data_IF_760980417775
#
_entry.id   IF_760980417775
#
_cell.length_a   1.000
_cell.length_b   1.000
_cell.length_c   1.000
_cell.angle_alpha   90.00
_cell.angle_beta   90.00
_cell.angle_gamma   90.00
#
_symmetry.space_group_name_H-M   'P 1'
#
loop_
_entity.id
_entity.type
_entity.pdbx_description
1 polymer ?
#
# COMPACT_ATOMS: atom_id res chain seq x y z
N UNK A 1 36.55 -29.46 -6.90
CA UNK A 1 35.40 -28.96 -7.28
C UNK A 1 33.93 -29.94 -6.64
N UNK A 2 33.14 -29.19 -6.04
CA UNK A 2 32.07 -29.54 -5.02
C UNK A 2 30.97 -28.61 -5.94
N UNK A 3 30.01 -29.32 -6.75
CA UNK A 3 28.99 -28.46 -7.23
C UNK A 3 27.85 -28.48 -6.13
N UNK A 4 27.33 -27.39 -5.91
CA UNK A 4 26.42 -26.69 -5.06
C UNK A 4 25.10 -26.76 -5.35
N UNK A 5 24.53 -27.93 -5.19
CA UNK A 5 22.90 -28.29 -5.13
C UNK A 5 22.15 -27.26 -4.84
N UNK A 6 21.49 -26.21 -5.23
CA UNK A 6 20.46 -25.36 -4.99
C UNK A 6 19.35 -26.24 -4.87
N UNK A 7 19.20 -26.75 -3.11
CA UNK A 7 17.89 -26.93 -3.14
C UNK A 7 16.99 -25.77 -2.75
N UNK A 8 15.94 -25.34 -4.09
CA UNK A 8 14.50 -25.05 -3.44
C UNK A 8 14.01 -25.73 -2.62
N UNK A 9 13.82 -25.22 -1.53
CA UNK A 9 12.80 -25.58 -0.33
C UNK A 9 11.48 -25.31 -1.11
N UNK A 10 10.57 -26.03 -1.36
CA UNK A 10 9.04 -26.40 -1.03
C UNK A 10 8.93 -26.35 0.53
N UNK A 11 8.70 -25.37 0.98
CA UNK A 11 8.14 -25.24 2.47
C UNK A 11 6.55 -25.33 2.04
N UNK A 12 5.83 -26.12 2.25
CA UNK A 12 4.86 -26.64 3.01
C UNK A 12 4.01 -25.02 3.32
N UNK A 13 2.47 -24.74 2.39
CA UNK A 13 0.90 -24.17 2.64
C UNK A 13 0.45 -24.73 4.13
N UNK A 14 0.87 -24.40 5.09
CA UNK A 14 0.19 -23.97 6.52
C UNK A 14 1.03 -23.01 7.79
N UNK A 15 0.41 -22.82 8.33
CA UNK A 15 1.03 -21.16 9.29
C UNK A 15 1.39 -20.59 8.77
N UNK A 16 1.35 -19.31 8.93
CA UNK A 16 2.03 -17.80 8.78
C UNK A 16 2.47 -17.66 7.23
N UNK A 17 1.69 -17.32 6.17
CA UNK A 17 2.17 -16.32 5.29
C UNK A 17 2.84 -15.18 5.95
N UNK A 18 4.26 -14.73 5.17
CA UNK A 18 4.60 -13.47 5.84
C UNK A 18 3.70 -12.18 5.93
N UNK A 19 3.48 -11.29 6.90
CA UNK A 19 2.62 -10.52 6.87
C UNK A 19 2.60 -9.41 5.95
N UNK A 20 3.37 -9.64 5.28
CA UNK A 20 3.62 -8.47 4.14
C UNK A 20 4.72 -8.83 3.11
N UNK A 21 3.94 -8.78 2.17
CA UNK A 21 4.73 -9.61 1.29
C UNK A 21 5.19 -7.99 -0.11
N UNK A 22 6.57 -7.88 0.27
CA UNK A 22 7.51 -6.70 -0.47
C UNK A 22 8.34 -7.48 -1.93
N UNK A 23 7.00 -7.07 -3.07
CA UNK A 23 7.52 -7.13 -4.21
C UNK A 23 8.77 -6.22 -4.49
N UNK A 24 9.15 -5.52 -4.53
CA UNK A 24 10.76 -5.14 -4.38
C UNK A 24 11.44 -5.69 -5.31
N UNK A 25 11.96 -5.37 -6.30
CA UNK A 25 12.99 -6.56 -6.92
C UNK A 25 14.03 -6.33 -6.34
N UNK A 26 15.08 -7.80 -6.07
CA UNK A 26 16.17 -7.29 -5.06
C UNK A 26 17.45 -7.03 -5.54
N UNK A 27 17.15 -6.30 -6.61
CA UNK A 27 18.11 -5.20 -7.30
C UNK A 27 17.96 -4.18 -6.79
N UNK A 28 16.70 -3.52 -6.44
CA UNK A 28 15.94 -2.21 -6.11
C UNK A 28 16.15 -2.00 -4.79
N UNK A 29 16.18 -2.89 -3.92
CA UNK A 29 16.41 -2.90 -2.32
C UNK A 29 17.75 -2.31 -1.56
N UNK A 30 18.76 -2.63 -2.80
CA UNK A 30 20.01 -1.79 -2.21
C UNK A 30 20.37 -0.12 -2.33
N UNK A 31 19.48 0.62 -3.64
CA UNK A 31 19.63 1.38 -4.25
C UNK A 31 18.59 2.68 -3.89
N UNK A 32 18.17 2.42 -2.05
CA UNK A 32 17.92 3.98 -1.50
C UNK A 32 16.47 4.39 -1.96
N UNK A 33 15.36 3.79 -2.62
CA UNK A 33 14.49 3.94 -3.06
C UNK A 33 13.52 4.77 -2.28
N UNK A 34 13.42 6.02 -3.00
CA UNK A 34 12.80 7.10 -2.33
C UNK A 34 11.21 7.48 -2.25
N UNK A 35 10.34 7.39 -1.62
CA UNK A 35 8.82 8.34 -1.70
C UNK A 35 9.11 9.58 -2.39
N UNK A 36 8.39 9.21 -3.73
CA UNK A 36 8.34 10.70 -4.63
C UNK A 36 6.57 11.59 -4.56
N UNK A 37 5.25 10.67 -4.14
CA UNK A 37 4.62 11.09 -4.25
C UNK A 37 3.46 10.21 -3.29
N UNK A 38 2.60 11.10 -3.24
CA UNK A 38 1.48 10.53 -1.59
C UNK A 38 0.50 10.45 -2.14
N UNK A 39 -0.85 9.38 -2.65
CA UNK A 39 -1.99 9.68 -2.97
C UNK A 39 -2.49 8.85 -1.77
N UNK A 40 -4.05 8.93 -1.89
CA UNK A 40 -5.16 8.13 -0.92
C UNK A 40 -6.18 7.60 -1.97
N UNK A 41 -5.94 6.35 -2.42
CA UNK A 41 -6.95 5.67 -2.90
C UNK A 41 -8.32 4.94 -2.13
N UNK A 42 -9.51 5.71 -2.75
CA UNK A 42 -11.03 5.28 -2.44
C UNK A 42 -11.39 4.43 -3.35
N UNK A 43 -11.56 3.03 -2.72
CA UNK A 43 -12.18 1.97 -3.20
C UNK A 43 -13.82 2.42 -2.99
N UNK A 44 -14.72 2.44 -3.88
CA UNK A 44 -16.23 1.75 -3.48
C UNK A 44 -15.87 0.61 -3.50
N UNK A 45 -16.76 -0.69 -2.76
CA UNK A 45 -17.11 -1.57 -2.79
C UNK A 45 -18.91 -2.10 -3.43
N UNK A 46 -19.07 -2.75 -3.91
CA UNK A 46 -20.28 -2.89 -4.87
C UNK A 46 -21.43 -2.65 -3.95
N UNK A 47 -21.95 -1.51 -4.41
CA UNK A 47 -23.42 -0.96 -4.30
C UNK A 47 -23.53 1.06 -4.03
N UNK A 48 -24.33 1.37 -4.00
CA UNK A 48 -24.17 2.60 -3.88
C UNK A 48 -23.69 3.21 -2.23
N UNK A 49 -23.98 2.10 -1.33
CA UNK A 49 -24.02 2.40 0.47
C UNK A 49 -22.58 1.67 0.57
N UNK A 50 -21.95 0.96 -0.08
CA UNK A 50 -20.67 0.29 0.14
C UNK A 50 -19.71 0.87 0.54
N UNK A 51 -19.22 0.30 2.00
CA UNK A 51 -18.23 1.26 2.93
C UNK A 51 -17.39 1.24 1.72
N UNK A 52 -16.77 2.78 1.48
CA UNK A 52 -15.01 3.04 1.24
C UNK A 52 -14.14 2.74 1.95
N UNK A 53 -13.48 1.50 0.68
CA UNK A 53 -11.93 1.19 1.99
C UNK A 53 -10.75 2.11 1.18
N UNK A 54 -10.21 2.13 2.24
CA UNK A 54 -9.15 3.24 2.21
C UNK A 54 -7.46 2.62 1.55
N UNK A 55 -6.78 3.32 1.08
CA UNK A 55 -5.41 2.52 0.38
C UNK A 55 -4.61 3.87 0.43
N UNK A 56 -3.32 4.03 1.15
CA UNK A 56 -1.90 4.70 1.12
C UNK A 56 -1.50 4.26 -0.56
N UNK A 57 -1.57 5.17 -1.61
CA UNK A 57 -0.87 4.77 -2.76
C UNK A 57 0.40 5.78 -2.77
N UNK A 58 1.83 4.94 -3.10
CA UNK A 58 3.34 5.78 -3.34
C UNK A 58 3.99 5.52 -4.59
N UNK A 59 4.23 6.86 -4.53
CA UNK A 59 5.12 6.90 -5.80
C UNK A 59 6.46 6.45 -5.58
N UNK A 60 7.22 5.53 -6.51
CA UNK A 60 8.70 5.35 -5.36
C UNK A 60 9.97 6.00 -6.51
N UNK A 61 11.17 5.95 -6.25
CA UNK A 61 11.70 7.17 -7.35
C UNK A 61 12.49 6.56 -8.20
N UNK A 62 12.12 4.81 -8.41
CA UNK A 62 12.35 3.95 -9.48
C UNK A 62 11.11 3.45 -10.06
N UNK A 63 10.08 4.25 -10.17
CA UNK A 63 9.07 4.23 -11.52
C UNK A 63 8.04 3.41 -10.74
N UNK A 64 8.10 2.90 -10.17
CA UNK A 64 7.29 1.66 -9.30
C UNK A 64 6.17 2.57 -8.08
N UNK A 65 5.11 1.58 -8.05
CA UNK A 65 4.32 2.34 -7.54
C UNK A 65 3.54 1.12 -5.86
N UNK A 66 3.69 1.62 -4.88
CA UNK A 66 3.10 0.80 -3.74
C UNK A 66 1.45 0.69 -3.59
N UNK A 67 1.59 -0.11 -3.47
CA UNK A 67 -0.21 0.33 -2.71
C UNK A 67 -0.62 -0.24 -1.13
N UNK A 68 -0.79 0.26 -0.36
CA UNK A 68 -1.15 -0.01 0.99
C UNK A 68 -2.10 0.07 1.44
N UNK A 69 -2.95 -1.25 2.29
CA UNK A 69 -4.49 -1.14 3.23
C UNK A 69 -3.88 -2.04 4.23
N UNK A 70 -5.17 -1.33 5.09
CA UNK A 70 -4.75 -2.18 6.38
C UNK A 70 -6.24 -3.14 6.25
N UNK A 71 -6.51 -4.08 6.61
CA UNK A 71 -7.18 -4.53 6.45
C UNK A 71 -8.41 -4.72 7.62
N UNK A 72 -9.39 -5.73 7.78
CA UNK A 72 -10.53 -5.67 9.29
C UNK A 72 -9.84 -7.01 9.63
N UNK A 73 -8.96 -7.43 9.54
CA UNK A 73 -8.05 -8.96 10.21
C UNK A 73 -7.19 -8.58 10.87
N UNK A 74 -6.95 -7.24 10.98
CA UNK A 74 -5.66 -6.57 11.85
C UNK A 74 -4.54 -7.25 11.13
N UNK A 75 -4.80 -7.44 9.36
CA UNK A 75 -3.20 -7.30 8.80
C UNK A 75 -2.87 -5.77 7.72
N UNK A 76 -1.84 -5.58 6.88
CA UNK A 76 -1.57 -4.76 6.70
C UNK A 76 -0.84 -5.36 4.98
N UNK A 77 -1.67 -5.22 4.01
CA UNK A 77 -1.47 -5.71 3.08
C UNK A 77 -0.64 -4.39 1.87
N UNK A 78 0.27 -4.71 1.49
CA UNK A 78 1.15 -4.26 0.64
C UNK A 78 1.35 -4.44 -0.95
N UNK A 79 1.27 -3.95 -1.78
CA UNK A 79 1.44 -4.85 -2.96
C UNK A 79 2.53 -3.74 -3.78
N UNK A 80 3.49 -3.98 -4.81
CA UNK A 80 4.18 -3.22 -5.43
C UNK A 80 4.75 -3.39 -6.75
N UNK A 81 4.33 -2.55 -7.17
CA UNK A 81 3.72 -2.96 -9.03
C UNK A 81 4.35 -1.59 -10.14
N UNK A 82 4.70 -2.02 -11.52
CA UNK A 82 5.32 -0.93 -12.20
C UNK A 82 4.34 0.16 -12.80
N UNK A 83 2.73 -0.09 -12.23
CA UNK A 83 1.90 0.96 -12.25
C UNK A 83 1.15 1.24 -11.24
N UNK A 84 0.29 2.44 -10.92
CA UNK A 84 -0.93 2.42 -9.99
C UNK A 84 -2.10 1.77 -9.87
N UNK A 85 -2.11 1.55 -11.45
CA UNK A 85 -3.29 0.30 -11.48
C UNK A 85 -3.04 -0.65 -11.11
N UNK A 86 -2.09 -1.11 -11.21
CA UNK A 86 -1.91 -2.66 -11.21
C UNK A 86 -1.82 -3.10 -9.89
N UNK A 87 -0.62 -1.94 -9.17
CA UNK A 87 -0.42 -2.24 -7.35
C UNK A 87 -2.15 -2.10 -6.74
N UNK A 88 -3.14 -1.20 -7.39
CA UNK A 88 -4.20 -1.08 -6.73
C UNK A 88 -5.14 -2.63 -6.89
N UNK A 89 -4.77 -2.84 -8.28
CA UNK A 89 -5.80 -3.87 -8.75
C UNK A 89 -5.31 -5.40 -8.00
N UNK A 90 -3.80 -5.71 -7.59
CA UNK A 90 -3.36 -6.40 -6.74
C UNK A 90 -3.50 -6.19 -5.21
N UNK A 91 -3.98 -4.99 -4.89
CA UNK A 91 -3.79 -5.09 -3.36
C UNK A 91 -5.53 -5.22 -3.05
N UNK A 92 -6.53 -4.93 -4.20
CA UNK A 92 -8.29 -4.93 -3.89
C UNK A 92 -8.68 -6.16 -4.82
N UNK A 93 -8.23 -6.95 -5.71
CA UNK A 93 -8.38 -7.87 -6.38
C UNK A 93 -9.30 -7.55 -7.73
N UNK A 94 -9.91 -7.72 -8.82
CA UNK A 94 -10.38 -8.02 -9.95
C UNK A 94 -11.70 -7.41 -10.49
N UNK A 95 -12.88 -7.41 -9.70
CA UNK A 95 -14.22 -7.34 -10.45
C UNK A 95 -15.05 -5.91 -9.84
N UNK A 96 -15.25 -5.03 -10.72
CA UNK A 96 -16.56 -4.06 -10.54
C UNK A 96 -15.94 -3.18 -9.75
N UNK A 97 -14.94 -2.60 -9.64
CA UNK A 97 -14.37 -1.37 -9.12
C UNK A 97 -14.29 -0.12 -9.16
N UNK A 98 -14.47 1.09 -8.76
CA UNK A 98 -14.23 2.06 -9.58
C UNK A 98 -12.72 2.90 -8.01
N UNK A 99 -12.06 3.10 -8.39
CA UNK A 99 -10.78 4.03 -7.75
C UNK A 99 -11.16 5.42 -7.88
N UNK A 100 -11.15 5.85 -6.84
CA UNK A 100 -10.48 7.42 -6.93
C UNK A 100 -9.93 7.77 -5.99
N UNK A 101 -8.44 8.41 -6.70
CA UNK A 101 -7.37 9.11 -5.70
C UNK A 101 -7.34 10.46 -5.19
N UNK A 102 -6.88 10.62 -4.08
CA UNK A 102 -6.84 11.99 -3.49
C UNK A 102 -5.30 12.57 -3.77
N UNK A 103 -4.45 13.39 -4.24
CA UNK A 103 -2.85 13.73 -4.40
C UNK A 103 -2.66 14.87 -3.00
N UNK A 104 -2.05 13.74 -2.48
CA UNK A 104 -1.29 14.73 -1.24
C UNK A 104 0.44 15.77 -1.35
N UNK A 105 0.89 14.85 -2.97
CA UNK A 105 2.24 15.85 -3.08
C UNK A 105 2.83 15.01 -2.77
N UNK A 106 3.94 15.23 -2.84
CA UNK A 106 5.12 14.88 -2.73
C UNK A 106 5.71 15.09 -1.10
N UNK A 107 6.32 13.90 -0.44
CA UNK A 107 6.93 13.81 1.23
C UNK A 107 7.27 15.07 1.30
N UNK A 108 6.87 15.40 2.84
CA UNK A 108 7.54 17.25 3.32
C UNK A 108 9.32 17.12 3.64
N UNK A 109 9.64 15.89 4.04
CA UNK A 109 10.35 14.98 4.73
C UNK A 109 11.07 14.12 3.83
N UNK A 110 12.26 14.08 2.33
CA UNK A 110 12.41 12.75 2.00
C UNK A 110 12.57 11.37 2.68
N UNK A 111 12.25 10.52 2.34
CA UNK A 111 11.68 9.19 3.37
C UNK A 111 12.19 8.22 2.39
N UNK A 112 12.93 7.54 2.49
CA UNK A 112 13.24 6.10 1.54
C UNK A 112 11.97 5.00 2.17
N UNK A 113 11.99 4.18 1.36
CA UNK A 113 10.76 2.99 0.98
C UNK A 113 11.30 2.27 2.03
N UNK A 114 12.68 1.73 2.26
CA UNK A 114 12.80 0.77 3.26
C UNK A 114 12.61 0.97 4.89
N UNK A 115 13.25 2.84 4.74
CA UNK A 115 12.60 2.95 6.76
C UNK A 115 11.21 3.07 6.75
N UNK A 116 10.22 3.57 5.75
CA UNK A 116 8.87 4.06 5.82
C UNK A 116 8.79 2.20 5.98
N UNK A 117 8.70 1.77 4.70
CA UNK A 117 8.18 -0.17 5.24
C UNK A 117 8.78 -0.42 6.45
N UNK A 118 9.59 -0.45 7.24
CA UNK A 118 9.76 -1.50 8.42
C UNK A 118 8.92 -0.56 9.55
N UNK A 119 8.53 0.99 9.18
CA UNK A 119 8.17 1.74 10.56
C UNK A 119 6.46 1.67 10.29
N UNK A 120 5.88 0.47 9.18
CA UNK A 120 4.93 -0.19 8.90
C UNK A 120 3.86 -0.33 10.14
N UNK A 121 2.71 -0.57 11.05
CA UNK A 121 2.54 -0.88 12.26
C UNK A 121 1.73 -2.44 11.41
N UNK A 122 2.50 -3.51 11.53
CA UNK A 122 2.09 -4.53 11.06
C UNK A 122 1.55 -5.21 11.85
N UNK A 123 0.55 -4.72 12.76
CA UNK A 123 -0.42 -5.11 13.81
C UNK A 123 -0.74 -4.59 14.71
N UNK A 124 -1.29 -3.51 14.61
CA UNK A 124 -2.48 -2.48 15.41
C UNK A 124 -3.92 -3.14 15.09
N UNK A 125 -4.39 -3.69 16.61
CA UNK A 125 -6.05 -3.37 16.47
C UNK A 125 -6.86 -3.12 15.89
N UNK A 126 -7.57 -3.99 14.57
CA UNK A 126 -8.65 -2.73 13.96
C UNK A 126 -9.84 -2.87 14.88
N UNK A 127 -9.96 -1.32 14.67
CA UNK A 127 -11.21 -0.71 15.55
C UNK A 127 -11.96 -0.20 15.05
N UNK A 128 -13.35 -0.18 13.96
CA UNK A 128 -14.15 0.55 13.91
C UNK A 128 -13.76 2.07 14.51
N UNK A 129 -13.87 2.88 13.53
CA UNK A 129 -13.77 4.28 14.12
C UNK A 129 -12.52 5.00 14.37
N UNK A 130 -12.04 3.84 15.06
CA UNK A 130 -10.66 4.63 15.83
C UNK A 130 -9.38 4.28 15.12
N UNK A 131 -9.38 2.57 14.68
CA UNK A 131 -7.82 2.09 14.28
C UNK A 131 -8.05 1.57 12.93
N UNK A 132 -9.22 2.39 11.78
CA UNK A 132 -9.53 1.69 10.74
C UNK A 132 -8.38 2.26 9.28
N UNK A 133 -9.17 1.47 8.34
CA UNK A 133 -8.45 1.66 7.23
C UNK A 133 -8.08 2.83 6.17
N UNK A 134 -9.52 3.77 7.09
CA UNK A 134 -9.37 5.47 6.62
C UNK A 134 -8.15 6.35 7.77
N UNK A 135 -8.24 6.19 8.90
CA UNK A 135 -7.43 6.24 9.80
C UNK A 135 -6.13 5.95 9.75
N UNK A 136 -6.00 4.94 9.51
CA UNK A 136 -4.30 4.22 8.96
C UNK A 136 -4.16 4.86 7.56
N UNK A 137 -5.39 5.12 6.72
CA UNK A 137 -4.37 6.54 5.27
C UNK A 137 -3.76 7.79 5.99
N UNK A 138 -4.86 8.46 7.19
CA UNK A 138 -5.16 9.93 7.48
C UNK A 138 -3.70 9.71 8.32
N UNK A 139 -2.81 8.88 8.68
CA UNK A 139 -1.87 9.17 9.70
C UNK A 139 -0.78 9.06 8.84
N UNK A 140 -0.65 7.73 8.02
CA UNK A 140 0.62 8.13 6.93
C UNK A 140 0.40 8.94 6.25
N UNK A 141 -0.45 9.79 5.70
CA UNK A 141 -0.03 10.88 4.63
C UNK A 141 0.19 12.48 5.90
N UNK A 142 -0.15 12.07 6.65
CA UNK A 142 0.57 13.20 8.00
C UNK A 142 1.71 12.97 7.90
N UNK A 143 1.95 11.74 8.62
CA UNK A 143 3.40 11.21 8.77
C UNK A 143 4.51 11.48 7.92
N UNK A 144 3.95 11.43 6.45
CA UNK A 144 4.78 11.47 5.08
C UNK A 144 4.53 13.29 4.73
N UNK A 145 3.64 13.70 4.80
CA UNK A 145 3.23 15.29 3.96
C UNK A 145 2.96 15.98 5.07
N UNK A 146 3.03 16.12 5.82
CA UNK A 146 2.44 17.34 6.99
C UNK A 146 0.82 17.72 6.94
N UNK A 147 0.14 17.40 5.61
CA UNK A 147 -0.85 17.03 5.54
C UNK A 147 -2.46 16.35 6.44
N UNK A 148 -3.17 17.11 6.44
CA UNK A 148 -4.72 16.71 7.24
C UNK A 148 -5.29 16.09 6.12
N UNK A 149 -5.77 14.72 6.21
CA UNK A 149 -6.72 14.21 4.80
C UNK A 149 -8.33 14.26 5.84
N UNK A 150 -9.44 15.23 5.14
CA UNK A 150 -10.48 15.52 5.50
C UNK A 150 -11.27 14.08 5.79
N UNK A 151 -12.59 14.04 5.99
CA UNK A 151 -14.02 13.39 5.92
C UNK A 151 -14.29 12.79 4.45
N UNK A 152 -14.16 13.74 3.45
CA UNK A 152 -13.92 13.03 1.99
C UNK A 152 -12.58 14.12 1.59
N UNK A 153 -12.04 12.86 1.16
CA UNK A 153 -10.68 13.15 0.62
C UNK A 153 -10.98 14.24 -0.84
N UNK A 154 -10.38 14.91 -1.22
CA UNK A 154 -10.27 15.69 -2.30
C UNK A 154 -10.12 14.69 -3.90
N UNK A 155 -11.13 14.26 -4.87
CA UNK A 155 -10.26 13.32 -5.51
C UNK A 155 -9.93 13.89 -6.94
N UNK A 156 -8.75 14.39 -6.85
CA UNK A 156 -8.00 14.87 -7.88
C UNK A 156 -7.31 14.26 -8.58
N UNK A 157 -7.10 13.06 -8.20
CA UNK A 157 -6.30 11.88 -8.92
C UNK A 157 -6.51 11.49 -9.98
N UNK A 158 -6.03 10.25 -10.55
CA UNK A 158 -5.90 9.63 -11.04
C UNK A 158 -7.36 8.72 -11.13
N UNK A 159 -7.94 8.46 -11.70
CA UNK A 159 -9.04 7.27 -11.65
C UNK A 159 -8.94 6.06 -12.53
N UNK A 160 -9.39 4.64 -12.01
CA UNK A 160 -9.68 3.76 -12.57
C UNK A 160 -10.09 3.11 -12.40
N UNK A 161 -10.69 1.90 -13.65
CA UNK A 161 -11.92 0.97 -13.40
C UNK A 161 -11.22 -0.30 -13.74
N UNK A 162 -12.28 -1.71 -12.68
CA UNK A 162 -11.55 -2.83 -13.33
C UNK A 162 -12.23 -3.48 -13.46
#
# INVERSE_FOLDING_TARGET
>A
MIASIILASMGSDKDGSPRVRQNISTKDQNTGIMITNVWVGLRALEGWWSWNHWSIILSLSNGQYACIQKNTDDTVACKIENSMEAACKQTWGKVGKKVRTSDYGSPCCPRSWDSYFKDLPGNDDYTFIVNDCQNFARQQVEDLTDKVVGVFPIEDGPTFTF
#
